data_IF_166197325959
#
_entry.id   IF_166197325959
#
_cell.length_a   1.000
_cell.length_b   1.000
_cell.length_c   1.000
_cell.angle_alpha   90.00
_cell.angle_beta   90.00
_cell.angle_gamma   90.00
#
_symmetry.space_group_name_H-M   'P 1'
#
loop_
_entity.id
_entity.type
_entity.pdbx_description
1 polymer ?
#
# COMPACT_ATOMS: atom_id res chain seq x y z
N UNK A 1 -35.09 3.42 52.98
CA UNK A 1 -33.67 2.89 52.51
C UNK A 1 -33.86 2.70 51.23
N UNK A 2 -32.45 3.68 50.52
CA UNK A 2 -33.07 3.94 48.83
C UNK A 2 -31.87 3.12 48.93
N UNK A 3 -31.57 2.70 47.74
CA UNK A 3 -30.00 1.76 47.54
C UNK A 3 -29.84 2.60 46.09
N UNK A 4 -28.35 3.66 47.01
CA UNK A 4 -27.80 4.43 45.84
C UNK A 4 -26.42 3.15 45.28
N UNK A 5 -27.17 3.16 43.56
CA UNK A 5 -26.28 2.44 42.73
C UNK A 5 -25.29 3.02 42.46
N UNK A 6 -24.01 3.31 42.48
CA UNK A 6 -22.54 4.06 42.43
C UNK A 6 -22.54 3.95 40.84
N UNK A 7 -22.60 4.82 40.22
CA UNK A 7 -22.29 4.60 38.76
C UNK A 7 -21.15 4.63 38.42
N UNK A 8 -19.93 3.08 38.09
CA UNK A 8 -19.16 2.85 37.72
C UNK A 8 -18.28 4.19 36.66
N UNK A 9 -17.84 4.19 36.83
CA UNK A 9 -16.35 5.40 36.37
C UNK A 9 -16.42 4.67 34.65
N UNK A 10 -16.87 4.71 33.88
CA UNK A 10 -16.75 4.49 32.34
C UNK A 10 -15.80 5.63 31.63
N UNK A 11 -14.93 5.46 31.27
CA UNK A 11 -13.80 6.25 30.84
C UNK A 11 -14.44 6.63 29.73
N UNK A 12 -14.83 7.79 29.70
CA UNK A 12 -15.43 8.49 28.68
C UNK A 12 -14.37 8.38 26.72
N UNK A 13 -14.38 7.29 26.70
CA UNK A 13 -13.50 7.27 25.48
C UNK A 13 -13.83 8.86 24.18
N UNK A 14 -13.07 9.88 24.47
CA UNK A 14 -13.44 10.73 23.43
C UNK A 14 -14.12 10.44 22.24
N UNK A 15 -15.24 10.87 22.17
CA UNK A 15 -16.26 11.22 20.90
C UNK A 15 -15.03 11.45 19.26
N UNK A 16 -13.70 11.23 19.68
CA UNK A 16 -13.01 11.54 19.06
C UNK A 16 -13.04 10.39 17.65
N UNK A 17 -13.44 9.21 18.34
CA UNK A 17 -14.09 7.83 17.04
C UNK A 17 -14.87 7.84 16.89
N UNK A 18 -15.77 8.33 17.07
CA UNK A 18 -17.14 7.55 16.09
C UNK A 18 -18.12 8.33 15.34
N UNK A 19 -17.70 8.94 14.38
CA UNK A 19 -18.58 9.55 13.70
C UNK A 19 -20.17 9.45 13.30
N UNK A 20 -20.95 10.55 12.55
CA UNK A 20 -21.84 10.19 12.47
C UNK A 20 -22.29 8.54 12.48
N UNK A 21 -23.52 8.39 13.11
CA UNK A 21 -23.76 6.78 13.09
C UNK A 21 -24.70 6.42 11.71
N UNK A 22 -24.52 6.95 10.47
CA UNK A 22 -24.13 6.16 9.23
C UNK A 22 -23.29 5.18 8.60
N UNK A 23 -21.95 5.61 9.23
CA UNK A 23 -20.67 5.33 9.03
C UNK A 23 -20.23 3.81 9.65
N UNK A 24 -20.75 2.68 9.02
CA UNK A 24 -20.28 1.14 10.18
C UNK A 24 -19.38 0.29 9.34
N UNK A 25 -18.36 1.15 8.43
CA UNK A 25 -17.62 0.43 7.61
C UNK A 25 -16.40 0.18 8.74
N UNK A 26 -16.15 0.49 9.90
CA UNK A 26 -15.40 -0.12 10.38
C UNK A 26 -13.40 0.96 10.24
N UNK A 27 -13.74 1.58 9.26
CA UNK A 27 -12.68 1.83 8.95
C UNK A 27 -12.26 3.68 9.33
N UNK A 28 -10.94 3.90 9.12
CA UNK A 28 -10.89 5.06 9.72
C UNK A 28 -10.93 6.08 9.05
N UNK A 29 -11.28 7.32 9.63
CA UNK A 29 -11.82 8.62 9.67
C UNK A 29 -10.86 9.87 9.24
N UNK A 30 -11.12 10.01 7.76
CA UNK A 30 -10.34 11.12 7.28
C UNK A 30 -10.83 12.59 7.19
N UNK A 31 -10.47 13.89 6.87
CA UNK A 31 -10.39 15.14 6.89
C UNK A 31 -11.43 15.28 5.71
N UNK A 32 -11.60 14.27 4.57
CA UNK A 32 -13.21 14.66 4.12
C UNK A 32 -14.40 13.83 4.54
N UNK A 33 -14.15 12.88 5.28
CA UNK A 33 -15.02 12.07 5.86
C UNK A 33 -16.20 13.08 6.54
N UNK A 34 -16.02 14.19 6.99
CA UNK A 34 -16.84 14.97 7.53
C UNK A 34 -17.89 15.85 6.57
N UNK A 35 -17.74 15.36 5.34
CA UNK A 35 -18.80 15.89 3.79
C UNK A 35 -20.10 14.93 3.73
N UNK A 36 -20.79 14.80 4.95
CA UNK A 36 -21.56 13.44 4.76
C UNK A 36 -22.84 13.45 4.08
N UNK A 37 -22.94 14.47 3.03
CA UNK A 37 -24.44 15.04 2.44
C UNK A 37 -24.09 14.68 1.11
N UNK A 38 -23.63 14.38 0.85
CA UNK A 38 -22.65 13.88 -0.65
C UNK A 38 -23.24 12.48 -1.15
N UNK A 39 -23.92 12.06 -2.05
CA UNK A 39 -23.80 10.67 -3.03
C UNK A 39 -22.72 10.02 -2.83
N UNK A 40 -21.61 10.65 -3.22
CA UNK A 40 -20.08 10.13 -2.87
C UNK A 40 -19.24 10.73 -1.43
N UNK A 41 -19.10 9.86 -0.71
CA UNK A 41 -19.56 10.09 0.63
C UNK A 41 -17.15 11.38 1.23
N UNK A 42 -16.50 10.36 0.06
CA UNK A 42 -15.13 11.20 0.09
C UNK A 42 -14.81 11.14 -0.99
N UNK A 43 -14.89 12.35 -2.07
CA UNK A 43 -14.96 12.07 -3.48
C UNK A 43 -13.63 12.45 -3.95
N UNK A 44 -12.58 13.13 -3.13
CA UNK A 44 -11.43 13.23 -3.74
C UNK A 44 -10.89 12.10 -3.42
N UNK A 45 -10.85 11.46 -2.22
CA UNK A 45 -10.20 10.25 -2.05
C UNK A 45 -10.32 9.00 -2.82
N UNK A 46 -12.02 9.07 -2.72
CA UNK A 46 -12.65 8.32 -4.08
C UNK A 46 -12.19 7.78 -5.66
N UNK A 47 -11.83 9.43 -6.34
CA UNK A 47 -11.73 9.56 -7.30
C UNK A 47 -9.86 9.42 -7.28
N UNK A 48 -9.07 9.80 -6.55
CA UNK A 48 -7.80 10.15 -6.49
C UNK A 48 -7.39 8.11 -6.69
N UNK A 49 -8.06 7.22 -5.58
CA UNK A 49 -8.26 5.80 -5.41
C UNK A 49 -7.58 5.29 -6.97
N UNK A 50 -7.95 5.78 -7.81
CA UNK A 50 -8.26 5.05 -9.23
C UNK A 50 -6.32 5.34 -10.25
N UNK A 51 -6.13 6.43 -9.25
CA UNK A 51 -4.20 6.28 -9.90
C UNK A 51 -3.84 4.67 -8.96
N UNK A 52 -4.09 4.58 -7.86
CA UNK A 52 -3.74 2.95 -7.50
C UNK A 52 -3.97 2.12 -9.10
N UNK A 53 -4.83 2.20 -9.10
CA UNK A 53 -5.93 1.02 -10.68
C UNK A 53 -5.25 1.45 -11.92
N UNK A 54 -4.36 2.46 -12.13
CA UNK A 54 -4.11 3.09 -13.11
C UNK A 54 -2.99 2.04 -13.71
N UNK A 55 -1.63 1.87 -13.30
CA UNK A 55 -0.57 0.82 -13.49
C UNK A 55 -0.70 -0.51 -14.19
N UNK A 56 -2.23 -1.04 -13.27
CA UNK A 56 -2.66 -2.63 -13.42
C UNK A 56 -2.89 -2.40 -14.84
N UNK A 57 -4.06 -1.70 -15.07
CA UNK A 57 -4.40 -1.37 -16.80
C UNK A 57 -3.81 -1.49 -17.76
N UNK A 58 -2.54 -0.68 -17.60
CA UNK A 58 -1.70 0.11 -18.28
C UNK A 58 -0.25 -1.07 -18.28
N UNK A 59 -0.10 -1.70 -17.87
CA UNK A 59 0.71 -2.97 -17.78
C UNK A 59 -0.02 -4.27 -18.30
N UNK A 60 -1.06 -4.31 -17.50
CA UNK A 60 -2.02 -5.50 -18.66
C UNK A 60 -2.14 -4.93 -19.78
N UNK A 61 -2.13 -4.08 -20.71
CA UNK A 61 -1.99 -3.41 -22.09
C UNK A 61 -0.28 -3.90 -22.60
N UNK A 62 0.20 -3.62 -21.80
CA UNK A 62 1.83 -3.61 -22.42
C UNK A 62 2.03 -5.13 -22.45
N UNK A 63 1.77 -5.57 -21.82
CA UNK A 63 2.36 -7.49 -21.92
C UNK A 63 1.13 -8.20 -23.03
N UNK A 64 -0.18 -7.93 -23.12
CA UNK A 64 -1.14 -8.49 -23.61
C UNK A 64 -0.54 -9.37 -24.95
N UNK A 65 0.43 -8.81 -25.51
CA UNK A 65 1.10 -9.99 -26.61
C UNK A 65 1.20 -11.11 -26.20
N UNK A 66 2.25 -11.02 -25.45
CA UNK A 66 3.21 -11.98 -24.29
C UNK A 66 2.75 -12.23 -23.04
N UNK A 67 1.88 -12.19 -22.31
CA UNK A 67 1.85 -12.49 -20.90
C UNK A 67 2.33 -13.33 -20.52
N UNK A 68 2.13 -14.67 -20.84
CA UNK A 68 3.45 -15.60 -19.53
C UNK A 68 4.78 -15.62 -19.70
N UNK A 69 5.34 -14.60 -20.88
CA UNK A 69 6.41 -14.23 -20.87
C UNK A 69 6.92 -13.19 -19.08
N UNK A 70 5.43 -12.68 -18.72
CA UNK A 70 5.80 -11.48 -17.82
C UNK A 70 4.86 -12.13 -16.67
N UNK A 71 4.95 -13.31 -16.01
CA UNK A 71 4.26 -14.35 -15.01
C UNK A 71 4.05 -13.48 -14.26
N UNK A 72 5.05 -13.03 -13.28
CA UNK A 72 4.80 -12.41 -11.97
C UNK A 72 4.75 -11.09 -12.30
N UNK A 73 4.76 -10.23 -13.24
CA UNK A 73 4.11 -9.29 -13.43
C UNK A 73 2.34 -9.32 -13.68
N UNK A 74 1.79 -10.01 -14.40
CA UNK A 74 0.86 -10.37 -14.23
C UNK A 74 -0.31 -10.61 -13.57
N UNK A 75 0.65 -12.04 -12.28
CA UNK A 75 0.17 -12.23 -11.23
C UNK A 75 0.19 -10.86 -10.51
N UNK A 76 0.69 -9.79 -10.43
CA UNK A 76 0.35 -8.78 -9.48
C UNK A 76 -0.72 -7.82 -9.76
N UNK A 77 -1.18 -7.96 -11.14
CA UNK A 77 -1.84 -7.21 -11.69
C UNK A 77 -3.40 -7.09 -10.91
N UNK A 78 -3.77 -8.42 -11.37
CA UNK A 78 -5.21 -8.60 -10.22
C UNK A 78 -5.42 -7.94 -8.48
N UNK A 79 -4.19 -7.51 -8.09
CA UNK A 79 -4.25 -7.27 -6.65
C UNK A 79 -3.61 -5.78 -6.75
N UNK A 80 -3.05 -5.17 -7.65
CA UNK A 80 -3.03 -3.79 -8.08
C UNK A 80 -4.46 -3.30 -8.02
N UNK A 81 -4.93 -4.18 -8.93
CA UNK A 81 -6.47 -3.56 -9.64
C UNK A 81 -7.47 -3.29 -8.67
N UNK A 82 -7.67 -4.64 -7.96
CA UNK A 82 -8.65 -4.52 -6.72
C UNK A 82 -8.29 -3.93 -5.80
N UNK A 83 -7.07 -3.27 -5.59
CA UNK A 83 -6.63 -1.99 -4.34
C UNK A 83 -7.28 -0.96 -4.71
N UNK A 84 -6.87 -0.54 -6.13
CA UNK A 84 -7.40 0.32 -6.21
C UNK A 84 -8.82 0.68 -6.64
N UNK A 85 -9.63 -0.33 -7.28
CA UNK A 85 -11.29 -0.27 -7.13
C UNK A 85 -11.53 -0.71 -5.67
N UNK A 86 -11.23 -0.93 -4.63
CA UNK A 86 -11.49 -1.54 -3.61
C UNK A 86 -11.63 -0.23 -2.64
N UNK A 87 -10.25 0.44 -2.84
CA UNK A 87 -10.37 1.87 -2.04
C UNK A 87 -11.46 2.91 -2.74
N UNK A 88 -11.37 2.88 -4.32
CA UNK A 88 -12.85 3.89 -4.77
C UNK A 88 -13.66 3.59 -4.04
N UNK A 89 -14.12 2.07 -4.00
CA UNK A 89 -15.57 1.92 -3.53
C UNK A 89 -15.71 2.04 -1.96
N UNK A 90 -14.61 2.25 -1.05
CA UNK A 90 -14.65 2.00 0.28
C UNK A 90 -14.35 3.68 0.70
N UNK A 91 -13.97 4.58 -0.02
CA UNK A 91 -13.69 5.95 0.53
C UNK A 91 -15.08 6.74 -0.26
N UNK A 92 -16.02 6.13 -1.81
CA UNK A 92 -16.90 6.40 -2.53
C UNK A 92 -18.59 6.60 -1.41
N UNK A 93 -18.41 4.73 -1.06
CA UNK A 93 -19.62 4.68 -0.26
C UNK A 93 -19.75 4.34 1.19
N UNK A 94 -18.74 3.85 1.57
CA UNK A 94 -18.71 4.26 3.19
C UNK A 94 -19.66 3.29 3.91
N UNK A 95 -19.79 2.38 3.74
CA UNK A 95 -21.30 1.71 3.75
C UNK A 95 -20.71 -0.08 4.21
N UNK A 96 -19.81 -0.42 3.77
CA UNK A 96 -19.37 -1.80 3.81
C UNK A 96 -17.76 -1.70 4.29
N UNK A 97 -17.67 -3.37 5.65
CA UNK A 97 -16.43 -3.62 6.03
C UNK A 97 -15.69 -4.64 4.55
N UNK A 98 -16.81 -4.83 3.73
CA UNK A 98 -15.97 -5.29 2.60
C UNK A 98 -15.27 -4.22 2.12
N UNK A 99 -15.51 -3.58 1.47
CA UNK A 99 -15.40 -2.26 0.57
C UNK A 99 -13.63 -1.60 1.04
N UNK A 100 -13.05 -1.43 2.42
CA UNK A 100 -12.26 -1.25 3.87
C UNK A 100 -11.35 -2.77 3.62
N UNK A 101 -11.64 -4.20 3.28
CA UNK A 101 -11.03 -5.18 2.73
C UNK A 101 -10.73 -5.40 1.90
N UNK A 102 -11.30 -5.02 0.90
CA UNK A 102 -10.60 -4.62 -0.87
C UNK A 102 -9.64 -3.60 -1.05
N UNK A 103 -9.79 -2.70 -0.03
CA UNK A 103 -8.40 -1.23 0.32
C UNK A 103 -7.72 -1.84 0.65
N UNK A 104 -7.35 -2.41 1.27
CA UNK A 104 -5.76 -2.58 2.39
C UNK A 104 -5.70 -4.02 1.82
N UNK A 105 -6.39 -4.93 1.67
CA UNK A 105 -5.55 -6.74 1.80
C UNK A 105 -4.96 -6.75 0.78
N UNK A 106 -5.18 -6.63 -0.51
CA UNK A 106 -4.63 -6.87 -1.74
C UNK A 106 -3.40 -5.87 -1.90
N UNK A 107 -3.57 -4.72 -0.94
CA UNK A 107 -1.96 -4.16 -1.18
C UNK A 107 -1.15 -4.87 -0.15
N UNK A 108 -1.54 -5.78 0.48
CA UNK A 108 -0.59 -6.23 1.79
C UNK A 108 -0.21 -7.46 0.81
N UNK A 109 -0.91 -8.50 0.45
CA UNK A 109 -0.65 -9.24 -0.40
C UNK A 109 0.27 -8.94 -1.52
N UNK A 110 -0.02 -7.96 -2.52
CA UNK A 110 1.05 -7.53 -3.07
C UNK A 110 2.23 -7.22 -2.76
N UNK A 111 2.68 -6.45 -1.40
CA UNK A 111 3.54 -6.36 -1.02
C UNK A 111 4.61 -7.55 -0.12
N UNK A 112 3.80 -8.20 -0.03
CA UNK A 112 4.21 -10.00 0.71
C UNK A 112 4.73 -10.43 -0.73
N UNK A 113 4.11 -10.36 -1.58
CA UNK A 113 4.77 -11.19 -2.92
C UNK A 113 5.55 -10.42 -3.52
N UNK A 114 5.82 -9.47 -3.93
CA UNK A 114 6.88 -8.21 -4.64
C UNK A 114 8.01 -8.31 -3.68
N UNK A 115 8.17 -8.42 -2.28
CA UNK A 115 9.32 -8.44 -0.99
C UNK A 115 9.62 -10.31 -1.69
N UNK A 116 8.81 -10.80 -1.04
CA UNK A 116 9.34 -12.60 -1.66
C UNK A 116 10.14 -12.96 -2.79
N UNK A 117 9.26 -11.97 -3.97
CA UNK A 117 10.08 -11.79 -5.09
C UNK A 117 11.38 -11.50 -5.59
N UNK A 118 11.80 -10.41 -4.52
CA UNK A 118 13.13 -9.60 -5.10
C UNK A 118 14.26 -9.95 -3.77
N UNK A 119 13.80 -11.03 -2.65
CA UNK A 119 14.62 -11.78 -2.09
C UNK A 119 14.77 -12.86 -2.55
N UNK A 120 14.01 -13.65 -3.47
CA UNK A 120 14.52 -14.84 -4.15
C UNK A 120 15.20 -14.41 -5.60
N UNK A 121 15.19 -13.26 -6.11
CA UNK A 121 16.18 -12.69 -7.14
C UNK A 121 17.20 -12.35 -6.61
N UNK A 122 17.75 -11.73 -5.60
CA UNK A 122 18.67 -11.36 -4.62
C UNK A 122 19.79 -12.55 -4.24
N UNK A 123 19.06 -13.08 -3.69
CA UNK A 123 19.83 -14.42 -3.30
C UNK A 123 19.96 -15.81 -3.85
N UNK A 124 20.95 -16.63 -3.61
CA UNK A 124 21.40 -17.40 -4.59
C UNK A 124 19.74 -18.66 -4.80
N UNK A 125 18.85 -18.97 -4.42
CA UNK A 125 18.46 -19.68 -3.96
C UNK A 125 16.76 -19.44 -3.47
N UNK A 126 15.63 -20.00 -4.80
CA UNK A 126 14.40 -18.74 -3.99
C UNK A 126 13.73 -18.79 -3.17
N UNK A 127 14.03 -19.78 -2.38
CA UNK A 127 13.19 -20.45 -1.53
C UNK A 127 13.75 -19.49 0.04
N UNK A 128 15.28 -19.31 -0.29
CA UNK A 128 15.61 -17.79 0.81
C UNK A 128 14.63 -16.53 1.47
N UNK A 129 14.51 -16.18 -0.25
CA UNK A 129 13.37 -14.79 -0.13
C UNK A 129 12.39 -15.48 1.18
N UNK A 130 11.39 -16.99 1.13
CA UNK A 130 10.84 -17.11 2.22
C UNK A 130 11.52 -16.83 3.43
N UNK A 131 12.27 -17.33 3.77
CA UNK A 131 12.95 -17.34 5.27
C UNK A 131 13.44 -15.84 5.23
N UNK A 132 14.23 -15.06 4.29
CA UNK A 132 14.31 -13.74 4.84
C UNK A 132 13.00 -12.80 5.10
N UNK A 133 11.88 -12.77 4.43
CA UNK A 133 10.85 -12.45 4.44
C UNK A 133 9.87 -13.04 5.86
N UNK A 134 9.75 -13.96 5.94
CA UNK A 134 9.05 -14.68 7.14
C UNK A 134 8.74 -14.46 8.53
N UNK A 135 10.35 -14.03 9.10
CA UNK A 135 10.48 -13.00 10.38
C UNK A 135 10.21 -12.02 10.36
N UNK A 136 10.53 -10.75 9.32
CA UNK A 136 10.00 -9.56 9.31
C UNK A 136 8.77 -9.09 9.53
N UNK A 137 7.99 -10.18 8.23
CA UNK A 137 6.38 -10.47 8.61
C UNK A 137 5.41 -10.33 9.58
N UNK A 138 6.41 -12.11 10.71
CA UNK A 138 5.95 -11.95 11.98
C UNK A 138 6.11 -10.94 13.19
N UNK A 139 7.61 -10.62 12.76
CA UNK A 139 7.81 -9.69 13.53
C UNK A 139 7.01 -7.91 13.32
N UNK A 140 6.24 -7.92 12.69
CA UNK A 140 5.76 -6.66 11.95
C UNK A 140 4.14 -6.20 13.04
N UNK A 141 3.88 -7.76 13.38
CA UNK A 141 2.71 -7.88 14.05
C UNK A 141 3.00 -7.88 15.70
N UNK A 142 4.19 -8.62 15.75
CA UNK A 142 4.48 -8.29 17.44
C UNK A 142 5.27 -7.27 17.74
N UNK A 143 5.81 -6.26 17.12
CA UNK A 143 5.54 -4.60 17.44
C UNK A 143 4.75 -3.66 17.30
N UNK A 144 3.41 -4.03 16.61
CA UNK A 144 2.49 -3.55 16.98
C UNK A 144 1.73 -3.41 18.12
N UNK A 145 1.77 -4.80 18.87
CA UNK A 145 1.55 -5.09 20.47
C UNK A 145 2.36 -4.65 21.04
N UNK A 146 3.65 -4.05 21.29
CA UNK A 146 4.53 -4.09 21.95
C UNK A 146 4.86 -2.34 22.30
N UNK A 147 4.50 -1.65 21.07
CA UNK A 147 4.85 -0.34 20.78
C UNK A 147 3.33 0.04 20.47
N UNK A 148 2.38 0.55 21.63
CA UNK A 148 0.91 1.28 21.62
C UNK A 148 0.45 2.51 20.89
N UNK A 149 0.05 2.26 19.92
CA UNK A 149 -0.70 3.31 19.21
C UNK A 149 0.27 3.83 17.80
N UNK A 150 0.81 5.16 17.46
CA UNK A 150 1.22 5.54 16.57
C UNK A 150 2.77 5.03 15.74
N UNK A 151 2.96 5.21 17.00
CA UNK A 151 4.66 4.44 17.05
C UNK A 151 4.51 3.01 16.40
N UNK A 152 4.07 2.27 17.23
CA UNK A 152 4.18 0.45 16.34
C UNK A 152 3.73 0.28 15.05
N UNK A 153 3.00 1.28 14.92
CA UNK A 153 2.35 1.51 13.15
C UNK A 153 3.53 1.73 12.46
N UNK A 154 4.31 3.14 12.89
CA UNK A 154 5.42 3.37 11.97
C UNK A 154 6.37 2.60 11.88
N UNK A 155 6.85 1.74 13.20
CA UNK A 155 8.33 1.19 13.41
C UNK A 155 7.68 -0.32 12.41
N UNK A 156 6.45 -0.71 12.55
CA UNK A 156 6.08 -1.53 11.54
C UNK A 156 6.06 -1.22 9.53
N UNK A 157 6.33 -0.51 9.45
CA UNK A 157 6.45 0.41 8.28
C UNK A 157 7.94 0.54 8.12
N UNK A 158 8.55 0.97 8.55
CA UNK A 158 9.69 1.44 8.92
C UNK A 158 10.72 -0.35 8.57
N UNK A 159 9.61 -0.87 9.15
CA UNK A 159 10.81 -1.83 9.07
C UNK A 159 10.16 -3.07 7.97
N UNK A 160 9.31 -3.09 7.60
CA UNK A 160 8.36 -3.51 6.40
C UNK A 160 9.41 -2.96 4.79
N UNK A 161 9.71 -1.78 4.82
CA UNK A 161 10.16 -0.85 4.12
C UNK A 161 11.63 -1.03 3.92
N UNK A 162 12.48 -1.60 5.01
CA UNK A 162 13.94 -2.12 4.97
C UNK A 162 14.01 -3.22 4.41
N UNK A 163 12.84 -3.94 4.86
CA UNK A 163 12.80 -5.84 3.74
C UNK A 163 12.32 -5.26 2.72
N UNK A 164 11.58 -4.45 2.39
CA UNK A 164 11.48 -4.06 0.65
C UNK A 164 12.68 -3.55 0.02
N UNK A 165 13.57 -2.61 0.77
CA UNK A 165 14.45 -1.80 -0.48
C UNK A 165 15.77 -2.61 0.22
N UNK A 166 15.69 -3.30 0.95
CA UNK A 166 17.15 -4.18 1.25
C UNK A 166 17.65 -4.84 -0.34
N UNK A 167 17.00 -5.78 -0.62
CA UNK A 167 16.99 -7.00 -1.83
C UNK A 167 17.00 -6.31 -3.04
N UNK A 168 16.53 -5.18 -3.27
CA UNK A 168 16.95 -3.85 -4.11
C UNK A 168 17.68 -3.57 -4.55
N UNK A 169 18.93 -3.03 -3.27
CA UNK A 169 19.97 -2.58 -3.84
C UNK A 169 20.50 -3.49 -3.89
N UNK A 170 20.75 -4.76 -3.58
CA UNK A 170 21.67 -6.06 -4.15
C UNK A 170 21.24 -6.30 -5.72
N UNK A 171 20.16 -6.03 -5.98
CA UNK A 171 19.56 -5.95 -7.07
C UNK A 171 20.29 -5.13 -8.74
N UNK A 172 19.93 -4.23 -7.92
CA UNK A 172 20.75 -2.46 -8.73
C UNK A 172 22.07 -2.55 -8.74
N UNK A 173 22.52 -3.50 -7.75
CA UNK A 173 24.26 -3.66 -7.87
C UNK A 173 24.08 -4.52 -8.68
N UNK A 174 23.49 -5.99 -9.21
CA UNK A 174 23.81 -6.63 -10.10
C UNK A 174 23.73 -6.27 -11.49
N UNK A 175 22.37 -5.48 -11.89
CA UNK A 175 22.30 -4.73 -13.08
C UNK A 175 23.00 -3.45 -13.01
N UNK A 176 24.11 -2.92 -12.39
CA UNK A 176 24.49 -1.70 -12.49
C UNK A 176 23.96 -0.68 -13.06
N UNK A 177 23.36 -0.67 -11.51
CA UNK A 177 22.34 0.66 -11.07
C UNK A 177 21.22 0.85 -12.25
N UNK A 178 20.97 0.08 -13.75
CA UNK A 178 19.87 0.77 -14.31
C UNK A 178 18.51 0.64 -13.81
N UNK A 179 17.47 1.58 -14.54
CA UNK A 179 16.90 1.33 -14.02
C UNK A 179 16.45 2.29 -12.25
N UNK A 180 17.86 2.84 -11.70
CA UNK A 180 17.89 3.13 -10.14
C UNK A 180 16.99 4.26 -10.31
N UNK A 181 16.56 5.09 -10.85
CA UNK A 181 15.78 5.96 -10.95
C UNK A 181 13.95 5.60 -10.71
N UNK A 182 13.62 4.74 -11.05
CA UNK A 182 12.42 3.80 -11.08
C UNK A 182 12.38 3.62 -9.67
N UNK A 183 13.24 2.68 -8.85
CA UNK A 183 13.58 2.56 -7.48
C UNK A 183 13.46 3.81 -6.25
N UNK A 184 14.44 4.67 -6.83
CA UNK A 184 14.45 6.30 -6.12
C UNK A 184 13.40 6.79 -6.21
N UNK A 185 13.07 7.11 -7.23
CA UNK A 185 11.51 7.40 -7.49
C UNK A 185 9.94 6.91 -7.01
N UNK A 186 9.91 6.00 -6.91
CA UNK A 186 9.19 5.25 -6.61
C UNK A 186 9.42 4.97 -4.76
N UNK A 187 10.65 5.06 -4.09
CA UNK A 187 10.16 5.29 -2.85
C UNK A 187 10.06 6.51 -2.48
N UNK A 188 10.83 7.69 -2.93
CA UNK A 188 10.26 9.31 -2.26
C UNK A 188 8.39 9.17 -2.65
N UNK A 189 7.95 8.57 -3.85
CA UNK A 189 6.43 8.75 -3.81
C UNK A 189 5.77 8.10 -2.51
N UNK A 190 6.24 7.03 -1.78
CA UNK A 190 5.87 6.34 -1.15
C UNK A 190 5.74 7.10 0.54
N UNK A 191 6.76 7.77 1.01
CA UNK A 191 7.33 8.33 1.76
C UNK A 191 6.84 9.41 1.68
N UNK A 192 6.40 10.31 0.71
CA UNK A 192 5.05 11.36 0.40
C UNK A 192 3.87 10.73 0.71
N UNK A 193 3.53 9.56 0.20
CA UNK A 193 2.27 9.19 0.23
C UNK A 193 2.31 8.91 1.71
N UNK A 194 2.88 8.16 2.56
CA UNK A 194 3.03 8.12 4.43
C UNK A 194 2.36 9.50 4.58
N UNK A 195 3.64 10.29 4.26
CA UNK A 195 3.46 11.43 4.50
C UNK A 195 2.25 12.38 4.44
N UNK A 196 1.45 11.96 3.24
CA UNK A 196 0.11 13.24 3.20
C UNK A 196 -1.15 12.25 4.22
N UNK A 197 -0.85 11.16 4.16
CA UNK A 197 -1.90 10.38 4.84
C UNK A 197 -1.38 10.91 6.37
N UNK A 198 -0.54 10.87 7.06
CA UNK A 198 0.12 11.13 8.06
C UNK A 198 -0.77 12.69 8.72
N UNK A 199 -0.54 14.08 7.70
CA UNK A 199 -0.98 15.13 8.30
C UNK A 199 -2.41 15.46 7.50
N UNK A 200 -3.22 14.34 7.06
CA UNK A 200 -4.27 14.43 6.59
C UNK A 200 -5.19 15.61 7.45
N UNK A 201 -5.27 15.49 8.73
CA UNK A 201 -6.48 15.64 9.80
C UNK A 201 -5.83 17.49 10.10
N UNK A 202 -4.36 17.30 9.80
CA UNK A 202 -3.88 19.01 10.07
C UNK A 202 -3.63 19.79 9.34
N UNK A 203 -3.73 19.40 7.83
CA UNK A 203 -3.78 20.33 6.67
C UNK A 203 -5.28 20.94 6.26
N UNK A 204 -6.00 20.59 7.10
CA UNK A 204 -7.82 21.32 6.66
C UNK A 204 -7.79 22.70 6.41
N UNK A 205 -6.92 23.65 7.67
CA UNK A 205 -6.65 24.84 7.12
C UNK A 205 -6.92 25.65 5.93
N UNK A 206 -5.91 24.57 5.31
CA UNK A 206 -4.92 24.78 3.81
C UNK A 206 -5.82 24.21 2.83
N UNK A 207 -6.20 22.74 2.91
CA UNK A 207 -6.55 21.25 2.11
C UNK A 207 -8.29 21.61 3.05
N UNK A 208 -9.20 21.94 2.87
CA UNK A 208 -10.54 21.41 3.40
C UNK A 208 -10.58 20.16 3.26
N UNK A 209 -10.52 19.55 2.40
CA UNK A 209 -10.54 18.03 2.61
C UNK A 209 -9.32 17.37 2.53
N UNK A 210 -8.55 17.96 3.15
CA UNK A 210 -7.63 17.21 3.97
C UNK A 210 -6.30 16.33 2.74
N UNK A 211 -5.39 15.86 3.00
CA UNK A 211 -4.25 15.26 2.06
C UNK A 211 -4.42 14.00 1.85
N UNK A 212 -5.77 13.22 2.10
CA UNK A 212 -5.37 12.04 2.16
C UNK A 212 -5.66 11.22 0.50
N UNK A 213 -6.15 12.45 -0.05
CA UNK A 213 -5.66 12.01 -1.78
C UNK A 213 -4.26 11.92 -2.28
N UNK A 214 -3.99 12.67 -2.03
CA UNK A 214 -2.49 12.57 -2.11
C UNK A 214 -2.10 11.06 -1.54
N UNK A 215 -1.98 10.65 -0.76
CA UNK A 215 -1.32 9.05 -0.50
C UNK A 215 -2.14 8.37 -1.61
N UNK A 216 -2.74 8.12 -1.93
CA UNK A 216 -3.31 7.09 -3.11
C UNK A 216 -2.59 8.41 -4.96
N UNK A 217 -2.72 9.21 -5.47
CA UNK A 217 -1.79 9.48 -6.14
C UNK A 217 -0.49 8.75 -6.20
N UNK A 218 0.21 9.24 -5.23
CA UNK A 218 1.56 8.83 -5.34
C UNK A 218 1.63 7.67 -4.81
N UNK A 219 1.21 6.94 -4.00
CA UNK A 219 1.08 5.24 -4.14
C UNK A 219 1.16 5.18 -5.86
N UNK A 220 -0.04 5.69 -6.88
CA UNK A 220 0.21 5.04 -8.40
C UNK A 220 0.88 5.26 -8.39
N UNK A 221 1.94 6.64 -8.34
CA UNK A 221 3.34 6.84 -9.39
C UNK A 221 4.10 5.79 -8.86
N UNK A 222 4.05 5.25 -7.36
CA UNK A 222 5.08 4.56 -6.69
C UNK A 222 5.03 3.10 -7.35
N UNK A 223 3.52 2.68 -7.21
CA UNK A 223 3.89 1.34 -7.95
C UNK A 223 3.68 1.07 -9.58
N UNK A 224 3.38 2.32 -10.37
CA UNK A 224 3.91 2.59 -11.70
C UNK A 224 5.41 2.32 -12.23
N UNK A 225 5.84 2.97 -11.13
CA UNK A 225 7.81 2.77 -11.33
C UNK A 225 8.26 1.76 -10.92
N UNK A 226 7.45 1.10 -9.84
CA UNK A 226 8.07 -0.29 -9.21
C UNK A 226 7.68 -1.40 -10.41
N UNK A 227 6.19 -1.19 -10.91
CA UNK A 227 5.71 -2.44 -12.16
C UNK A 227 6.70 -2.16 -13.40
N UNK A 228 7.59 -0.54 -13.37
CA UNK A 228 8.11 -0.69 -14.59
C UNK A 228 9.74 -1.15 -13.99
N UNK A 229 9.51 -0.95 -13.29
CA UNK A 229 11.33 -1.77 -12.78
C UNK A 229 11.13 -3.50 -12.43
N UNK A 230 9.91 -3.98 -12.43
CA UNK A 230 9.53 -5.37 -12.53
C UNK A 230 9.49 -6.18 -14.01
N UNK A 231 9.08 -4.94 -15.18
CA UNK A 231 9.23 -4.99 -16.26
C UNK A 231 10.40 -5.19 -17.11
N UNK A 232 11.49 -3.78 -16.55
CA UNK A 232 12.58 -4.01 -17.49
C UNK A 232 13.54 -4.72 -16.94
N UNK A 233 13.26 -5.74 -15.49
CA UNK A 233 14.47 -6.89 -14.75
C UNK A 233 13.98 -7.95 -15.89
N UNK A 234 12.78 -8.30 -15.92
CA UNK A 234 12.20 -9.73 -16.75
C UNK A 234 13.11 -9.47 -18.01
N UNK A 235 12.77 -7.89 -18.72
CA UNK A 235 13.18 -8.11 -19.99
C UNK A 235 14.80 -8.43 -19.73
N UNK A 236 15.49 -8.07 -18.97
CA UNK A 236 16.80 -8.25 -18.84
C UNK A 236 17.23 -9.65 -18.98
N UNK A 237 16.28 -10.65 -18.23
CA UNK A 237 16.09 -12.58 -17.65
C UNK A 237 16.21 -12.97 -19.08
N UNK A 238 15.23 -12.19 -20.21
CA UNK A 238 14.60 -12.84 -21.51
C UNK A 238 15.79 -12.78 -22.87
N UNK A 239 16.56 -11.63 -22.47
CA UNK A 239 17.65 -11.71 -23.58
C UNK A 239 19.10 -12.62 -23.31
N UNK A 240 18.80 -12.91 -24.19
CA UNK A 240 20.29 -14.39 -24.68
C UNK A 240 21.44 -13.73 -24.16
N UNK A 241 21.96 -15.09 -23.28
CA UNK A 241 23.44 -14.47 -22.92
C UNK A 241 24.31 -14.16 -23.65
N UNK A 242 25.48 -13.27 -23.64
CA UNK A 242 26.56 -13.39 -24.40
C UNK A 242 27.21 -14.38 -24.87
N UNK A 243 27.25 -15.53 -23.72
CA UNK A 243 27.77 -16.76 -24.09
C UNK A 243 27.16 -17.50 -25.13
N UNK A 244 25.94 -17.47 -25.60
CA UNK A 244 25.35 -18.84 -26.86
C UNK A 244 25.01 -17.67 -27.84
N UNK A 245 25.68 -16.91 -28.27
CA UNK A 245 26.05 -15.64 -29.45
C UNK A 245 27.30 -15.62 -30.19
N UNK A 246 28.01 -16.79 -28.71
CA UNK A 246 29.69 -16.64 -29.45
C UNK A 246 29.88 -18.45 -29.77
#
# INVERSE_FOLDING_TARGET
MACNFRKSNLVEIPDMFFGPEQILDGGPWYAETHITDNLIVEPWNAFSSLAIAAPAVYFLWKIRKEPTQYAFLLACIPFLFLNGLGSTLFHGLRTSRIFLLMDFMPALILTLLITVYFWAKALPKWWMGILAVTPVFLMRFGIIDLIPGQGGINASYTISGIAFLAPLFLILRKYDFKKSFNIIGGSICFILAIYFRQIDKQAVDIIPFGTHFLWHIFSGIGAFLLADYLYFLRNQELRPSKREIA
#
